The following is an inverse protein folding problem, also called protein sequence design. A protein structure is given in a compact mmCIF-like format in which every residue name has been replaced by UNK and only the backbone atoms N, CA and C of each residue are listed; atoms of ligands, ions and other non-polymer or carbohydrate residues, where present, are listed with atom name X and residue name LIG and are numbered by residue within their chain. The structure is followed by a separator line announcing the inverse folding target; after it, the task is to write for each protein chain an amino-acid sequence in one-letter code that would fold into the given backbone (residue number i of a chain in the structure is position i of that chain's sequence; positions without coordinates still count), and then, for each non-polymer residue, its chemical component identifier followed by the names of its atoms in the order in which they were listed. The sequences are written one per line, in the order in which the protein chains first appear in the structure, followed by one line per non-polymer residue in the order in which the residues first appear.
data_IF_343599783702
#
_entry.id   IF_343599783702
#
_cell.length_a   1.000
_cell.length_b   1.000
_cell.length_c   1.000
_cell.angle_alpha   90.00
_cell.angle_beta   90.00
_cell.angle_gamma   90.00
#
_symmetry.space_group_name_H-M   'P 1'
#
loop_
_entity.id
_entity.type
_entity.pdbx_description
1 polymer ?
#
# COMPACT_ATOMS: atom_id res chain seq x y z
N UNK A 1 6.76 -46.43 53.93
CA UNK A 1 5.87 -45.07 53.64
C UNK A 1 7.48 -44.09 53.15
N UNK A 2 7.69 -43.89 51.87
CA UNK A 2 9.29 -43.67 51.34
C UNK A 2 8.86 -42.02 50.92
N UNK A 3 9.09 -41.22 51.07
CA UNK A 3 9.27 -39.84 50.54
C UNK A 3 9.93 -39.48 49.65
N UNK A 4 9.79 -39.19 48.23
CA UNK A 4 10.85 -38.54 47.67
C UNK A 4 11.09 -37.61 47.11
N UNK A 5 12.53 -37.04 47.18
CA UNK A 5 13.30 -35.61 46.99
C UNK A 5 13.08 -34.70 46.00
N UNK A 6 12.47 -33.92 45.83
CA UNK A 6 12.13 -33.48 44.61
C UNK A 6 12.72 -31.87 44.83
N UNK A 7 13.98 -32.13 44.22
CA UNK A 7 15.03 -31.09 43.99
C UNK A 7 14.95 -30.12 42.73
N UNK A 8 13.61 -28.91 42.91
CA UNK A 8 14.04 -27.97 41.94
C UNK A 8 15.29 -27.24 41.08
N UNK A 9 14.82 -27.89 39.61
CA UNK A 9 16.37 -26.90 38.89
C UNK A 9 15.87 -25.42 38.65
N UNK A 10 16.78 -24.60 38.99
CA UNK A 10 16.77 -22.75 38.75
C UNK A 10 16.87 -22.94 37.61
N UNK A 11 16.14 -21.90 37.28
CA UNK A 11 16.43 -22.06 35.26
C UNK A 11 17.65 -20.98 35.46
N UNK A 12 18.80 -21.63 34.14
CA UNK A 12 19.67 -20.17 34.07
C UNK A 12 19.80 -18.62 33.60
N UNK A 13 20.34 -18.28 34.11
CA UNK A 13 20.59 -16.66 34.00
C UNK A 13 20.57 -16.02 32.91
N UNK A 14 19.60 -15.48 32.34
CA UNK A 14 18.97 -14.85 30.97
C UNK A 14 20.33 -13.59 31.45
N UNK A 15 21.39 -13.67 30.08
CA UNK A 15 22.00 -12.54 29.35
C UNK A 15 21.32 -11.58 29.11
N UNK A 16 21.53 -10.39 29.57
CA UNK A 16 21.14 -9.34 28.42
C UNK A 16 22.47 -9.27 27.90
N UNK A 17 22.22 -9.32 26.32
CA UNK A 17 22.93 -8.72 25.61
C UNK A 17 22.74 -6.68 25.26
N UNK A 18 23.99 -6.07 25.42
CA UNK A 18 23.55 -4.59 25.31
C UNK A 18 23.00 -4.36 24.22
N UNK A 19 22.03 -3.40 25.19
CA UNK A 19 20.68 -2.72 24.05
C UNK A 19 21.54 -2.82 22.67
N UNK A 20 21.18 -3.25 21.31
CA UNK A 20 21.41 -3.01 19.79
C UNK A 20 20.96 -1.70 20.10
N UNK A 21 22.35 -0.87 19.20
CA UNK A 21 21.83 0.15 18.83
C UNK A 21 20.16 0.68 18.09
N UNK A 22 19.58 1.49 18.65
CA UNK A 22 18.11 1.67 18.06
C UNK A 22 18.75 1.88 16.57
N UNK A 23 17.67 1.35 15.51
CA UNK A 23 17.97 1.68 14.16
C UNK A 23 17.12 2.95 13.78
N UNK A 24 18.25 3.64 13.00
CA UNK A 24 17.33 5.12 12.64
C UNK A 24 16.20 4.94 11.83
N UNK A 25 14.97 5.77 11.64
CA UNK A 25 13.90 5.25 11.21
C UNK A 25 14.60 5.23 9.22
N UNK A 26 13.20 4.12 9.03
CA UNK A 26 13.26 3.80 7.45
C UNK A 26 13.39 5.41 6.77
N UNK A 27 14.01 5.24 5.75
CA UNK A 27 13.49 6.72 4.94
C UNK A 27 12.55 6.32 3.74
N UNK A 28 11.91 5.12 3.93
CA UNK A 28 10.45 4.68 3.22
C UNK A 28 9.65 4.36 4.11
N UNK A 29 9.37 4.97 5.31
CA UNK A 29 8.43 4.20 6.34
C UNK A 29 6.63 3.05 5.58
N UNK A 30 6.81 2.51 6.05
CA UNK A 30 5.70 1.60 5.77
C UNK A 30 4.12 2.69 6.18
N UNK A 31 3.42 2.66 5.14
CA UNK A 31 1.73 3.13 5.77
C UNK A 31 0.74 2.77 5.30
N UNK A 32 -0.61 2.97 5.65
CA UNK A 32 -1.28 2.27 5.55
C UNK A 32 -3.32 3.77 5.13
N UNK A 33 -3.47 3.05 4.41
CA UNK A 33 -4.86 4.41 3.74
C UNK A 33 -5.95 3.24 3.79
N UNK A 34 -6.94 3.77 4.46
CA UNK A 34 -8.51 3.11 4.05
C UNK A 34 -9.68 4.23 3.50
N UNK A 35 -10.42 3.43 2.51
CA UNK A 35 -11.42 4.06 2.16
C UNK A 35 -12.74 3.83 2.68
N UNK A 36 -13.48 4.45 3.20
CA UNK A 36 -13.29 5.78 3.73
C UNK A 36 -12.02 6.26 4.47
N UNK A 37 -11.30 7.63 4.63
CA UNK A 37 -9.95 7.73 5.38
C UNK A 37 -10.54 7.92 6.55
N UNK A 38 -9.37 7.51 7.51
CA UNK A 38 -9.59 7.46 8.71
C UNK A 38 -10.85 6.43 9.70
N UNK A 39 -10.74 5.45 8.82
CA UNK A 39 -11.80 4.46 8.90
C UNK A 39 -11.86 3.76 10.43
N UNK A 40 -10.19 3.01 11.11
CA UNK A 40 -10.09 2.99 11.79
C UNK A 40 -10.39 3.64 13.58
N UNK A 41 -9.75 4.83 13.05
CA UNK A 41 -10.52 6.18 13.72
C UNK A 41 -11.37 6.05 13.94
N UNK A 42 -12.65 6.45 12.74
CA UNK A 42 -13.97 6.52 12.75
C UNK A 42 -14.81 5.57 13.46
N UNK A 43 -13.98 4.24 13.27
CA UNK A 43 -14.70 2.95 13.89
C UNK A 43 -14.53 3.20 15.29
N UNK A 44 -13.26 3.49 15.73
CA UNK A 44 -13.39 3.73 17.80
C UNK A 44 -14.32 4.96 18.29
N UNK A 45 -14.45 5.81 17.23
CA UNK A 45 -15.57 6.80 17.76
C UNK A 45 -17.01 6.40 17.72
N UNK A 46 -17.47 5.45 17.00
CA UNK A 46 -18.44 4.79 16.59
C UNK A 46 -19.60 5.60 16.06
N UNK A 47 -18.51 6.66 14.76
CA UNK A 47 -19.26 7.64 13.54
C UNK A 47 -19.63 6.74 12.43
N UNK A 48 -18.66 5.65 12.23
CA UNK A 48 -19.72 4.86 11.18
C UNK A 48 -19.23 3.36 11.49
N UNK A 49 -19.96 3.36 11.08
CA UNK A 49 -21.01 1.84 10.79
C UNK A 49 -20.67 0.69 9.83
N UNK A 50 -20.47 1.10 8.64
CA UNK A 50 -20.01 0.24 7.47
C UNK A 50 -18.29 0.04 7.36
N UNK A 51 -18.27 -1.38 6.79
CA UNK A 51 -16.90 -1.66 6.79
C UNK A 51 -16.45 -0.46 5.90
N UNK A 52 -14.82 -0.88 5.90
CA UNK A 52 -14.30 0.16 5.00
C UNK A 52 -14.54 -1.00 3.49
N UNK A 53 -14.26 -0.05 2.45
CA UNK A 53 -14.48 -0.47 1.06
C UNK A 53 -12.77 -1.46 0.37
N UNK A 54 -11.75 -0.29 1.22
CA UNK A 54 -10.76 -0.90 0.81
C UNK A 54 -9.52 -0.41 1.80
N UNK A 55 -8.21 -0.97 1.89
CA UNK A 55 -7.28 -0.99 2.74
C UNK A 55 -5.70 -0.53 1.66
N UNK A 56 -5.24 0.34 1.45
CA UNK A 56 -3.72 0.04 1.02
C UNK A 56 -2.47 0.25 2.02
N UNK A 57 -1.39 -1.01 1.77
CA UNK A 57 -0.36 -0.89 2.62
C UNK A 57 1.30 -0.83 1.71
N UNK A 58 1.56 0.56 1.89
CA UNK A 58 2.66 0.79 0.81
C UNK A 58 3.99 1.85 1.54
N UNK A 59 5.06 1.87 0.98
CA UNK A 59 5.96 2.26 1.55
C UNK A 59 6.30 3.77 0.90
N UNK A 60 6.65 4.74 1.84
CA UNK A 60 6.70 6.26 1.95
C UNK A 60 8.24 6.52 1.38
N UNK A 61 8.65 6.05 0.11
CA UNK A 61 9.80 6.75 -0.21
C UNK A 61 10.04 8.44 -0.22
N UNK A 62 11.04 9.04 0.00
CA UNK A 62 11.20 10.44 0.16
C UNK A 62 11.42 10.84 -1.33
N UNK A 63 11.68 12.13 -1.95
CA UNK A 63 12.58 12.36 -2.97
C UNK A 63 13.87 12.91 -3.05
N UNK A 64 13.75 13.94 -1.71
CA UNK A 64 15.26 14.17 -1.00
C UNK A 64 16.47 14.78 -2.08
N UNK A 65 15.61 15.31 -2.80
CA UNK A 65 16.07 16.82 -4.03
C UNK A 65 16.47 16.03 -5.37
N UNK A 66 16.19 14.58 -5.67
CA UNK A 66 16.34 13.62 -6.68
C UNK A 66 15.01 14.24 -7.90
N UNK A 67 15.54 13.88 -9.29
CA UNK A 67 14.65 13.36 -10.28
C UNK A 67 13.86 12.58 -9.85
N UNK A 68 12.90 12.59 -9.57
CA UNK A 68 12.13 10.83 -9.63
C UNK A 68 12.05 10.20 -11.00
N UNK A 69 10.89 10.69 -12.12
CA UNK A 69 10.44 10.19 -12.91
C UNK A 69 11.52 10.19 -13.82
N UNK A 70 12.11 9.32 -14.89
CA UNK A 70 13.03 9.46 -15.64
C UNK A 70 14.32 8.54 -15.03
N UNK A 71 14.52 8.76 -13.94
CA UNK A 71 15.74 8.48 -13.59
C UNK A 71 15.72 7.32 -12.17
N UNK A 72 15.15 7.42 -11.20
CA UNK A 72 14.87 7.01 -10.00
C UNK A 72 13.88 5.84 -10.79
N UNK A 73 12.87 6.26 -10.68
CA UNK A 73 11.93 5.76 -11.47
C UNK A 73 11.76 5.64 -12.98
N UNK A 74 12.15 4.81 -13.96
CA UNK A 74 12.43 4.62 -15.37
C UNK A 74 11.08 4.09 -15.50
N UNK A 75 11.03 5.17 -16.67
CA UNK A 75 9.68 4.82 -17.62
C UNK A 75 9.76 3.73 -18.48
N UNK A 76 8.95 3.27 -18.79
CA UNK A 76 8.48 1.88 -19.46
C UNK A 76 8.97 0.29 -18.63
N UNK A 77 9.68 0.56 -17.30
CA UNK A 77 9.82 -0.18 -16.55
C UNK A 77 9.00 -0.75 -15.26
N UNK A 78 9.20 -1.79 -14.81
CA UNK A 78 8.00 -2.19 -13.61
C UNK A 78 8.41 -0.91 -12.70
N UNK A 79 7.49 -0.39 -12.09
CA UNK A 79 7.60 -0.42 -10.61
C UNK A 79 6.28 -0.31 -9.36
N UNK A 80 7.12 -1.13 -8.55
CA UNK A 80 6.04 -1.60 -7.20
C UNK A 80 5.47 -0.62 -6.81
N UNK A 81 5.04 0.75 -6.82
CA UNK A 81 4.72 2.35 -6.47
C UNK A 81 5.26 2.29 -5.09
N UNK A 82 6.38 2.27 -4.71
CA UNK A 82 6.96 2.57 -3.10
C UNK A 82 8.54 2.07 -3.23
N UNK A 83 8.82 1.62 -2.08
CA UNK A 83 10.01 1.30 -1.62
C UNK A 83 10.15 0.06 -0.91
N UNK A 84 11.05 -0.80 -0.73
CA UNK A 84 11.03 -1.57 0.04
C UNK A 84 10.59 -2.95 -0.16
N UNK A 85 8.84 -2.90 0.65
CA UNK A 85 8.33 -3.82 0.07
C UNK A 85 6.99 -3.39 -1.31
N UNK A 86 6.33 -4.68 -1.79
CA UNK A 86 5.84 -4.56 -2.78
C UNK A 86 4.33 -3.87 -2.18
N UNK A 87 3.53 -2.68 -2.84
CA UNK A 87 2.18 -2.23 -2.29
C UNK A 87 1.16 -3.35 -2.37
N UNK A 88 0.42 -3.21 -1.42
CA UNK A 88 -0.70 -4.02 -1.28
C UNK A 88 -1.65 -3.83 -1.10
N UNK A 89 -2.77 -3.97 -2.16
CA UNK A 89 -4.15 -3.46 -1.82
C UNK A 89 -5.36 -4.30 -1.68
N UNK A 90 -5.68 -4.55 -0.63
CA UNK A 90 -6.91 -5.27 -0.06
C UNK A 90 -8.76 -4.46 -0.46
N UNK A 91 -9.37 -5.30 -1.42
CA UNK A 91 -10.62 -4.62 -1.46
C UNK A 91 -11.70 -5.26 -0.47
N UNK A 92 -12.45 -5.12 0.60
CA UNK A 92 -13.41 -5.60 1.28
C UNK A 92 -14.51 -5.54 0.84
N UNK A 93 -15.29 -5.35 -0.39
CA UNK A 93 -16.19 -5.54 -1.52
C UNK A 93 -15.49 -4.85 -3.02
N UNK A 94 -16.74 -5.89 -3.83
CA UNK A 94 -16.45 -5.98 -5.45
C UNK A 94 -16.39 -4.52 -5.75
N UNK A 95 -15.56 -3.45 -6.39
CA UNK A 95 -15.27 -2.51 -6.98
C UNK A 95 -15.52 -2.41 -8.56
N UNK A 96 -15.52 -1.38 -9.00
CA UNK A 96 -15.77 -1.25 -10.48
C UNK A 96 -14.47 -0.07 -10.69
N UNK A 97 -13.28 -0.15 -11.49
CA UNK A 97 -12.69 0.71 -11.82
C UNK A 97 -12.56 0.69 -13.45
N UNK A 98 -12.46 1.87 -14.18
CA UNK A 98 -12.86 1.92 -15.54
C UNK A 98 -14.02 0.86 -16.11
N UNK A 99 -15.45 0.90 -15.96
CA UNK A 99 -16.16 -0.51 -15.92
C UNK A 99 -15.88 -1.88 -15.87
N UNK A 100 -14.52 -1.71 -15.27
CA UNK A 100 -14.21 -3.70 -15.22
C UNK A 100 -14.48 -3.89 -13.18
N UNK A 101 -15.32 -4.83 -13.17
CA UNK A 101 -15.60 -5.52 -11.51
C UNK A 101 -14.04 -6.09 -11.33
N UNK A 102 -13.95 -5.54 -9.96
CA UNK A 102 -12.85 -6.16 -9.32
C UNK A 102 -12.93 -7.08 -7.81
N UNK A 103 -12.84 -8.68 -8.24
CA UNK A 103 -13.65 -8.99 -6.86
C UNK A 103 -12.91 -8.69 -5.70
N UNK A 104 -13.83 -8.43 -4.56
CA UNK A 104 -13.25 -8.14 -3.32
C UNK A 104 -12.21 -9.50 -3.02
N UNK A 105 -10.47 -8.66 -2.30
CA UNK A 105 -9.92 -9.52 -2.56
C UNK A 105 -8.60 -9.05 -2.11
N UNK A 106 -7.42 -9.51 -1.70
CA UNK A 106 -6.05 -8.94 -1.25
C UNK A 106 -5.43 -9.00 -3.22
N UNK A 107 -4.99 -7.90 -3.56
CA UNK A 107 -3.88 -7.54 -4.52
C UNK A 107 -2.46 -7.49 -4.14
N UNK A 108 -1.61 -7.29 -5.28
CA UNK A 108 -0.53 -6.40 -5.14
C UNK A 108 -0.87 -5.42 -6.35
N UNK A 109 -0.27 -4.26 -6.49
CA UNK A 109 -0.35 -2.88 -7.02
C UNK A 109 1.04 -2.60 -7.26
N UNK A 110 1.09 -2.58 -8.93
CA UNK A 110 2.31 -1.88 -9.19
C UNK A 110 1.85 -1.34 -10.56
N UNK A 111 2.98 -0.49 -10.99
CA UNK A 111 2.46 0.57 -12.38
C UNK A 111 3.64 0.34 -13.59
N UNK A 112 3.88 0.37 -14.74
CA UNK A 112 4.39 0.77 -15.59
C UNK A 112 4.36 2.24 -16.01
N UNK A 113 5.15 3.38 -15.73
CA UNK A 113 4.96 4.83 -15.71
C UNK A 113 5.58 4.85 -17.33
N UNK A 114 4.30 5.88 -17.95
CA UNK A 114 4.95 6.91 -19.15
C UNK A 114 5.00 8.07 -18.67
N UNK A 115 5.98 9.47 -19.65
CA UNK A 115 5.44 10.42 -19.07
C UNK A 115 4.06 10.80 -19.33
N UNK A 116 3.34 10.75 -20.17
CA UNK A 116 1.77 11.07 -19.98
C UNK A 116 0.66 10.08 -19.55
N UNK A 117 0.78 8.76 -18.95
CA UNK A 117 0.06 8.07 -18.86
C UNK A 117 0.90 6.98 -18.19
N UNK A 118 0.20 6.18 -16.85
CA UNK A 118 0.73 5.16 -16.21
C UNK A 118 -0.55 3.99 -16.49
N UNK A 119 0.41 2.64 -16.87
CA UNK A 119 -0.27 1.38 -16.95
C UNK A 119 -0.52 1.25 -14.81
N UNK A 120 -1.40 1.05 -14.35
CA UNK A 120 -1.94 0.67 -13.37
C UNK A 120 -1.95 -0.72 -13.63
N UNK A 121 -1.67 -2.05 -12.59
CA UNK A 121 -1.96 -3.45 -12.44
C UNK A 121 -2.19 -3.86 -11.81
N UNK A 122 -3.47 -4.96 -11.56
CA UNK A 122 -3.18 -5.65 -10.22
C UNK A 122 -2.84 -6.92 -10.45
N UNK A 123 -2.11 -7.41 -9.51
CA UNK A 123 -1.36 -8.28 -9.52
C UNK A 123 -1.69 -9.34 -8.37
N UNK A 124 -1.56 -10.59 -9.15
CA UNK A 124 -1.83 -11.74 -7.89
C UNK A 124 -0.70 -12.09 -6.77
N UNK A 125 0.57 -12.15 -7.06
CA UNK A 125 1.86 -12.27 -6.65
C UNK A 125 1.95 -11.77 -5.14
N UNK A 126 1.24 -12.15 -4.33
CA UNK A 126 0.85 -11.86 -2.80
C UNK A 126 1.97 -11.92 -2.24
N UNK A 127 2.58 -11.73 -1.66
CA UNK A 127 4.38 -11.96 -0.52
C UNK A 127 5.34 -11.80 -1.38
N UNK A 128 5.47 -11.01 -2.69
CA UNK A 128 6.93 -10.58 -3.41
C UNK A 128 7.17 -9.53 -2.49
N UNK A 129 8.17 -9.51 -3.06
CA UNK A 129 9.47 -8.01 -2.80
C UNK A 129 8.58 -7.13 -3.85
N UNK A 130 7.84 -7.31 -4.93
CA UNK A 130 7.61 -6.09 -6.14
C UNK A 130 8.56 -6.00 -6.78
N UNK A 131 10.19 -6.17 -6.69
CA UNK A 131 11.32 -5.66 -7.16
C UNK A 131 11.24 -7.11 -9.21
N UNK A 132 10.91 -8.37 -8.42
CA UNK A 132 10.46 -8.92 -9.53
C UNK A 132 9.21 -9.46 -9.75
N UNK A 133 8.83 -8.79 -10.90
CA UNK A 133 7.20 -9.00 -11.31
C UNK A 133 6.77 -10.17 -12.18
N UNK A 134 6.02 -11.05 -11.87
CA UNK A 134 5.64 -12.21 -12.63
C UNK A 134 4.30 -11.99 -13.24
N UNK A 135 4.45 -11.38 -14.42
CA UNK A 135 3.39 -10.97 -15.38
C UNK A 135 2.24 -11.86 -16.06
N UNK A 136 2.78 -13.10 -14.86
CA UNK A 136 1.42 -14.14 -15.52
C UNK A 136 0.65 -14.30 -14.10
N UNK A 137 0.59 -13.19 -13.41
CA UNK A 137 -0.48 -13.04 -12.57
C UNK A 137 -1.09 -11.93 -12.46
N UNK A 138 -0.83 -11.30 -13.37
CA UNK A 138 -1.13 -10.15 -13.97
C UNK A 138 -3.10 -10.10 -14.11
N UNK A 139 -3.78 -9.45 -13.54
CA UNK A 139 -5.20 -9.50 -13.48
C UNK A 139 -6.02 -8.66 -14.27
N UNK A 140 -5.60 -7.42 -13.71
CA UNK A 140 -6.34 -6.27 -14.39
C UNK A 140 -5.25 -5.04 -14.68
N UNK A 141 -5.74 -4.40 -15.99
CA UNK A 141 -4.55 -3.29 -16.36
C UNK A 141 -5.31 -2.18 -16.83
N UNK A 142 -5.10 -0.89 -16.26
CA UNK A 142 -5.52 0.53 -16.57
C UNK A 142 -5.00 1.38 -16.82
N UNK A 143 -4.92 1.99 -17.78
CA UNK A 143 -4.22 3.38 -18.24
C UNK A 143 -4.95 4.38 -17.81
N UNK A 144 -3.88 5.34 -17.20
CA UNK A 144 -4.65 6.57 -16.65
C UNK A 144 -3.66 7.52 -16.64
N UNK A 145 -3.90 8.54 -17.31
CA UNK A 145 -3.11 10.08 -17.71
C UNK A 145 -2.32 10.59 -16.46
N UNK A 146 -1.03 11.23 -16.53
CA UNK A 146 -0.38 11.92 -15.73
C UNK A 146 -1.01 13.27 -15.53
N UNK A 147 -1.23 14.00 -14.36
CA UNK A 147 -1.30 15.20 -13.93
C UNK A 147 -0.03 15.69 -13.70
N UNK A 148 0.28 16.78 -14.02
CA UNK A 148 1.14 17.73 -13.11
C UNK A 148 0.73 18.70 -12.27
N UNK A 149 1.95 18.23 -11.09
CA UNK A 149 1.09 18.93 -9.72
C UNK A 149 1.85 20.95 -9.77
N UNK A 150 1.33 21.34 -9.22
CA UNK A 150 1.85 22.85 -9.01
C UNK A 150 3.41 22.99 -8.00
N UNK A 151 3.15 22.15 -7.25
CA UNK A 151 4.34 21.88 -6.32
C UNK A 151 5.17 20.55 -6.16
N UNK A 152 6.08 20.01 -6.20
CA UNK A 152 6.21 18.52 -6.09
C UNK A 152 5.77 18.40 -4.68
N UNK A 153 5.57 16.57 -4.88
CA UNK A 153 5.31 16.16 -3.84
C UNK A 153 6.54 15.39 -3.05
N UNK A 154 7.29 15.66 -1.76
CA UNK A 154 8.24 15.13 -1.18
C UNK A 154 8.04 13.63 -1.07
N UNK A 155 6.90 12.91 -0.45
CA UNK A 155 7.02 11.86 -0.01
C UNK A 155 5.74 10.99 -0.79
N UNK A 156 6.43 9.95 -1.96
CA UNK A 156 5.59 9.51 -2.50
C UNK A 156 4.48 8.96 -1.45
N UNK A 157 3.25 9.26 -1.66
CA UNK A 157 1.64 9.32 -1.59
C UNK A 157 0.81 8.45 -1.93
N UNK A 158 -0.04 7.47 -1.65
CA UNK A 158 -1.12 6.81 -2.42
C UNK A 158 -2.35 7.54 -1.29
N UNK A 159 -3.17 8.14 -1.61
CA UNK A 159 -4.34 8.62 -0.54
C UNK A 159 -5.64 8.74 -1.64
N UNK A 160 -7.26 8.44 -1.26
CA UNK A 160 -8.06 8.24 -1.48
C UNK A 160 -9.15 9.67 -1.04
N UNK A 161 -9.98 10.11 -1.93
CA UNK A 161 -10.81 10.90 -1.31
C UNK A 161 -12.29 10.94 -1.72
N UNK A 162 -13.32 10.70 -1.25
CA UNK A 162 -14.89 10.27 -1.60
C UNK A 162 -14.79 11.29 -3.41
N UNK A 163 -15.74 10.37 -3.83
CA UNK A 163 -15.52 10.84 -5.30
C UNK A 163 -16.80 10.38 -5.50
N UNK A 164 -18.16 10.92 -6.15
CA UNK A 164 -19.97 10.25 -6.32
C UNK A 164 -20.07 9.58 -4.82
N UNK A 165 -20.21 7.87 -5.80
CA UNK A 165 -20.52 6.90 -5.33
C UNK A 165 -19.70 6.05 -5.17
N UNK A 166 -18.37 6.46 -4.76
CA UNK A 166 -16.76 5.58 -4.32
C UNK A 166 -15.61 6.80 -4.33
N UNK A 167 -14.53 6.66 -5.03
CA UNK A 167 -13.48 6.89 -4.31
C UNK A 167 -12.48 7.64 -5.42
N UNK A 168 -12.02 8.81 -5.55
CA UNK A 168 -11.24 8.94 -6.46
C UNK A 168 -9.19 9.14 -5.64
N UNK A 169 -8.98 7.38 -6.59
CA UNK A 169 -8.12 6.95 -5.56
C UNK A 169 -6.53 8.17 -6.01
N UNK A 170 -5.71 8.83 -5.76
CA UNK A 170 -4.64 9.12 -6.23
C UNK A 170 -3.21 9.00 -5.80
N UNK A 171 -2.24 8.78 -7.04
CA UNK A 171 -0.98 8.29 -6.56
C UNK A 171 0.14 9.71 -7.08
N UNK A 172 0.69 9.86 -6.21
CA UNK A 172 1.74 10.99 -6.71
C UNK A 172 2.88 10.96 -5.91
N UNK A 173 4.08 11.44 -6.73
CA UNK A 173 5.11 11.41 -6.15
C UNK A 173 6.47 13.00 -6.95
N UNK A 174 6.93 13.46 -6.23
CA UNK A 174 8.08 14.85 -7.30
C UNK A 174 6.57 15.67 -8.26
N UNK A 175 6.41 16.00 -9.70
CA UNK A 175 6.15 16.63 -9.98
C UNK A 175 4.79 15.54 -10.81
N UNK A 176 4.53 14.52 -10.40
CA UNK A 176 3.44 13.92 -11.32
C UNK A 176 2.57 13.10 -10.66
N UNK A 177 1.27 12.76 -10.69
CA UNK A 177 0.24 12.32 -9.91
C UNK A 177 -0.75 11.45 -10.84
N UNK A 178 -1.20 10.46 -10.94
CA UNK A 178 -2.43 10.00 -11.11
C UNK A 178 -3.65 10.23 -10.10
N UNK A 179 -5.24 9.96 -11.28
CA UNK A 179 -6.08 9.34 -10.32
C UNK A 179 -7.09 8.51 -10.83
N UNK A 180 -7.30 7.23 -10.13
CA UNK A 180 -7.69 6.68 -10.35
C UNK A 180 -9.21 6.05 -10.23
N UNK A 181 -10.39 6.47 -10.60
CA UNK A 181 -11.66 6.33 -9.99
C UNK A 181 -12.39 5.25 -9.73
N UNK A 182 -12.36 4.89 -8.72
CA UNK A 182 -12.78 3.49 -7.67
C UNK A 182 -14.23 3.54 -7.66
N UNK A 183 -15.37 2.73 -8.22
CA UNK A 183 -16.53 3.16 -7.98
C UNK A 183 -17.38 1.86 -6.84
N UNK A 184 -18.18 2.24 -6.61
CA UNK A 184 -18.94 1.19 -5.57
C UNK A 184 -20.59 1.29 -6.12
N UNK A 185 -20.99 0.13 -6.39
CA UNK A 185 -22.11 -0.15 -7.68
C UNK A 185 -23.06 -0.25 -5.97
N UNK A 186 -22.65 -1.25 -5.00
CA UNK A 186 -23.76 -2.05 -4.77
C UNK A 186 -23.18 -2.11 -3.46
N UNK A 187 -22.72 -0.95 -2.66
CA UNK A 187 -22.50 -1.05 -1.20
C UNK A 187 -22.80 -1.47 -0.42
N UNK A 188 -21.88 -3.11 0.47
CA UNK A 188 -22.33 -3.32 1.71
C UNK A 188 -23.10 -2.48 2.82
N UNK A 189 -24.85 -2.97 2.79
CA UNK A 189 -25.08 -2.27 4.41
C UNK A 189 -24.35 -2.05 5.76
#
# INVERSE_FOLDING_TARGET
MQLADTTAKTPPPIRYEPIAAVSSLDKSPMDVIYFPPEYPKLKMLDSIKTPPVFRIFYSRPQRSGRKIFGNVVKYGEHWRLGANEATEIEFFEDVYIQQTKIPAGRYILYCIPQPAEWTIVINKDLYSWGLKIDTNKDIFKFTVPTIKTEKPIEEFTIDATQSGAGADLWIGWDDTKIVLPVEIRNPKP
#
